data_IF_914031111502
#
_entry.id   IF_914031111502
#
_cell.length_a   1.000
_cell.length_b   1.000
_cell.length_c   1.000
_cell.angle_alpha   90.00
_cell.angle_beta   90.00
_cell.angle_gamma   90.00
#
_symmetry.space_group_name_H-M   'P 1'
#
loop_
_entity.id
_entity.type
_entity.pdbx_description
1 polymer ?
#
# COMPACT_ATOMS: atom_id res chain seq x y z
N UNK A 1 -17.07 -23.50 18.41
CA UNK A 1 -16.92 -24.10 17.50
C UNK A 1 -17.42 -23.44 16.01
N UNK A 2 -16.47 -22.07 15.94
CA UNK A 2 -16.86 -20.81 15.09
C UNK A 2 -16.74 -21.12 13.78
N UNK A 3 -17.63 -20.73 13.13
CA UNK A 3 -17.69 -20.82 11.82
C UNK A 3 -17.38 -19.76 10.72
N UNK A 4 -16.23 -19.19 11.16
CA UNK A 4 -15.32 -18.00 10.59
C UNK A 4 -13.99 -18.75 9.92
N UNK A 5 -14.04 -20.06 9.92
CA UNK A 5 -12.65 -20.66 8.67
C UNK A 5 -12.97 -21.08 7.54
N UNK A 6 -13.97 -20.79 7.00
CA UNK A 6 -14.18 -21.51 5.75
C UNK A 6 -14.70 -20.46 4.27
N UNK A 7 -14.57 -19.21 4.69
CA UNK A 7 -14.52 -17.87 3.76
C UNK A 7 -13.75 -17.94 2.25
N UNK A 8 -14.06 -19.02 1.45
CA UNK A 8 -12.69 -19.87 0.03
C UNK A 8 -13.10 -18.02 -0.82
N UNK A 9 -13.82 -17.22 -0.42
CA UNK A 9 -13.67 -16.06 -1.05
C UNK A 9 -12.49 -15.35 -0.86
N UNK A 10 -11.73 -14.90 0.36
CA UNK A 10 -10.83 -14.43 0.70
C UNK A 10 -9.52 -14.91 0.13
N UNK A 11 -9.70 -16.23 -0.92
CA UNK A 11 -8.31 -16.44 -1.69
C UNK A 11 -8.78 -15.89 -2.93
N UNK A 12 -9.86 -15.46 -3.65
CA UNK A 12 -10.39 -15.12 -5.04
C UNK A 12 -9.91 -13.70 -5.39
N UNK A 13 -9.32 -12.62 -4.26
CA UNK A 13 -9.07 -11.65 -3.90
C UNK A 13 -8.12 -11.27 -3.30
N UNK A 14 -6.96 -12.18 -3.30
CA UNK A 14 -6.13 -11.89 -1.98
C UNK A 14 -4.64 -11.19 -3.28
N UNK A 15 -4.40 -10.15 -3.35
CA UNK A 15 -3.06 -9.16 -4.41
C UNK A 15 -2.07 -10.31 -4.80
N UNK A 16 -1.34 -9.87 -6.07
CA UNK A 16 -0.59 -11.19 -6.53
C UNK A 16 0.39 -10.73 -5.84
N UNK A 17 0.37 -10.23 -4.68
CA UNK A 17 2.13 -9.82 -3.67
C UNK A 17 1.98 -11.15 -2.92
N UNK A 18 0.94 -11.86 -2.63
CA UNK A 18 1.04 -13.24 -1.90
C UNK A 18 1.16 -14.24 -2.61
N UNK A 19 1.55 -14.03 -3.67
CA UNK A 19 1.87 -15.78 -4.64
C UNK A 19 3.28 -15.91 -4.67
N UNK A 20 3.79 -16.95 -4.99
CA UNK A 20 4.96 -17.15 -4.76
C UNK A 20 5.74 -17.06 -6.16
N UNK A 21 6.85 -16.60 -6.20
CA UNK A 21 8.26 -17.41 -7.25
C UNK A 21 8.56 -16.92 -8.51
N UNK A 22 7.76 -15.89 -9.04
CA UNK A 22 8.19 -15.31 -10.43
C UNK A 22 8.89 -14.10 -10.71
N UNK A 23 8.35 -13.10 -9.77
CA UNK A 23 9.27 -11.58 -9.93
C UNK A 23 10.39 -11.20 -9.40
N UNK A 24 11.41 -11.97 -8.84
CA UNK A 24 12.63 -11.39 -8.37
C UNK A 24 13.35 -12.17 -9.47
N UNK A 25 13.85 -11.58 -10.70
CA UNK A 25 14.80 -11.39 -11.31
C UNK A 25 15.76 -10.38 -11.03
N UNK A 26 16.71 -10.23 -9.83
CA UNK A 26 17.59 -8.90 -9.97
C UNK A 26 18.76 -9.55 -8.99
N UNK A 27 19.80 -9.41 -9.65
CA UNK A 27 20.82 -10.06 -9.57
C UNK A 27 21.65 -9.82 -8.13
N UNK A 28 22.20 -11.15 -7.59
CA UNK A 28 22.41 -10.63 -5.89
C UNK A 28 24.33 -10.33 -6.14
N UNK A 29 24.66 -9.18 -5.75
CA UNK A 29 25.54 -8.99 -5.50
C UNK A 29 26.09 -9.90 -4.26
N UNK A 30 26.87 -10.60 -4.75
CA UNK A 30 27.67 -10.97 -3.28
C UNK A 30 28.09 -9.93 -2.91
N UNK A 31 28.53 -9.54 -1.41
CA UNK A 31 29.84 -9.51 -0.50
C UNK A 31 29.40 -9.12 0.80
N UNK A 32 30.34 -10.13 1.39
CA UNK A 32 30.57 -10.26 3.06
C UNK A 32 30.92 -8.40 4.19
N UNK A 33 30.00 -8.23 4.54
CA UNK A 33 30.24 -6.53 5.10
C UNK A 33 31.38 -6.50 6.39
N UNK A 34 32.12 -6.13 5.87
CA UNK A 34 33.12 -5.31 6.91
C UNK A 34 32.56 -4.50 7.54
N UNK A 35 32.79 -4.05 9.02
CA UNK A 35 32.60 -2.77 9.55
C UNK A 35 33.00 -1.53 8.77
N UNK A 36 33.00 -0.85 8.70
CA UNK A 36 33.61 0.58 8.35
C UNK A 36 32.14 1.60 9.66
N UNK A 37 32.70 2.75 9.04
CA UNK A 37 31.98 4.09 9.99
C UNK A 37 30.46 4.29 9.96
N UNK A 38 30.53 5.14 10.38
CA UNK A 38 28.71 5.47 9.95
C UNK A 38 28.63 6.21 8.86
N UNK A 39 27.46 5.44 7.96
CA UNK A 39 27.31 5.91 6.62
C UNK A 39 26.37 7.32 6.78
N UNK A 40 26.81 7.88 5.44
CA UNK A 40 25.71 9.68 5.66
C UNK A 40 24.71 9.24 5.27
N UNK A 41 23.72 10.28 5.71
CA UNK A 41 22.31 10.52 4.84
C UNK A 41 22.37 10.55 3.96
N UNK A 42 23.33 11.43 3.17
CA UNK A 42 24.09 11.94 1.78
C UNK A 42 23.99 10.47 1.18
N UNK A 43 24.68 9.76 1.61
CA UNK A 43 24.92 8.74 1.19
C UNK A 43 24.04 7.28 0.43
N UNK A 44 22.98 7.48 1.25
CA UNK A 44 21.55 6.83 1.25
C UNK A 44 20.62 7.63 -0.27
N UNK A 45 20.64 9.11 0.79
CA UNK A 45 19.95 9.46 -0.91
C UNK A 45 20.68 10.07 -1.96
N UNK A 46 21.27 9.47 -2.93
CA UNK A 46 22.03 9.96 -3.82
C UNK A 46 20.72 11.11 -4.72
N UNK A 47 21.71 11.90 -5.25
CA UNK A 47 20.59 13.23 -5.92
C UNK A 47 19.77 12.41 -7.28
N UNK A 48 18.92 12.89 -7.29
CA UNK A 48 17.82 12.36 -8.55
C UNK A 48 17.97 13.53 -9.31
N UNK A 49 19.08 13.10 -10.74
CA UNK A 49 19.12 14.22 -11.56
C UNK A 49 18.13 14.42 -12.82
N UNK A 50 17.30 13.59 -12.85
CA UNK A 50 16.10 13.01 -14.05
C UNK A 50 14.52 14.12 -13.07
N UNK A 51 14.01 14.48 -14.25
CA UNK A 51 12.82 15.41 -14.21
C UNK A 51 11.86 14.35 -13.20
N UNK A 52 11.83 12.74 -13.40
CA UNK A 52 11.48 12.10 -13.40
C UNK A 52 11.86 10.22 -12.43
N UNK A 53 12.70 11.06 -12.49
CA UNK A 53 13.39 10.02 -11.25
C UNK A 53 12.74 9.83 -10.05
N UNK A 54 12.80 8.51 -9.42
CA UNK A 54 12.40 8.10 -8.08
C UNK A 54 13.15 7.51 -7.60
N UNK A 55 12.57 7.32 -6.56
CA UNK A 55 13.03 6.13 -5.35
C UNK A 55 12.49 4.79 -5.39
N UNK A 56 12.24 3.74 -5.01
CA UNK A 56 11.62 2.58 -4.61
C UNK A 56 12.08 1.94 -3.58
N UNK A 57 11.76 1.48 -2.58
CA UNK A 57 12.10 0.72 -1.47
C UNK A 57 12.28 -0.76 -1.14
N UNK A 58 13.14 -1.75 -1.43
CA UNK A 58 12.98 -2.91 -1.50
C UNK A 58 12.88 -4.16 0.02
N UNK A 59 11.87 -3.57 0.98
CA UNK A 59 11.32 -4.17 1.66
C UNK A 59 11.69 -6.11 1.76
N UNK A 60 13.37 -6.13 2.44
CA UNK A 60 13.73 -7.28 2.46
C UNK A 60 12.61 -8.51 3.72
N UNK A 61 12.96 -9.64 3.30
CA UNK A 61 12.27 -10.70 4.09
C UNK A 61 12.58 -10.68 5.45
N UNK A 62 11.68 -11.71 6.29
CA UNK A 62 11.62 -11.69 7.81
C UNK A 62 10.56 -11.73 8.81
N UNK A 63 10.90 -12.36 9.87
CA UNK A 63 10.04 -12.86 10.69
C UNK A 63 9.61 -11.41 11.26
N UNK A 64 8.13 -11.55 11.78
CA UNK A 64 7.87 -10.25 12.74
C UNK A 64 7.97 -9.91 13.50
N UNK A 65 9.00 -10.01 14.30
CA UNK A 65 10.08 -9.40 15.67
C UNK A 65 11.25 -9.31 14.88
N UNK A 66 11.74 -9.70 14.20
CA UNK A 66 12.94 -8.90 13.38
C UNK A 66 13.02 -7.64 13.23
N UNK A 67 14.51 -7.27 12.96
CA UNK A 67 14.40 -5.90 12.93
C UNK A 67 14.08 -5.06 10.84
N UNK A 68 13.95 -4.19 10.45
CA UNK A 68 13.34 -3.71 9.63
C UNK A 68 14.67 -3.88 8.89
N UNK A 69 15.03 -4.17 7.40
CA UNK A 69 15.87 -4.03 6.55
C UNK A 69 15.10 -3.97 5.35
N UNK A 70 16.26 -2.70 4.44
CA UNK A 70 15.26 -2.55 3.44
C UNK A 70 16.94 -2.08 2.49
N UNK A 71 16.37 -2.14 1.00
CA UNK A 71 17.56 -1.51 -0.18
C UNK A 71 16.58 -0.15 -0.60
N UNK A 72 17.29 0.67 -1.16
CA UNK A 72 16.64 1.53 -1.98
C UNK A 72 16.87 1.74 -3.03
N UNK A 73 16.60 1.41 -4.02
CA UNK A 73 16.45 1.60 -5.59
C UNK A 73 16.31 2.68 -6.64
N UNK A 74 16.79 3.00 -7.18
CA UNK A 74 16.97 4.20 -8.18
C UNK A 74 16.15 4.21 -9.52
N UNK A 75 15.04 4.38 -10.06
CA UNK A 75 14.38 4.49 -10.95
C UNK A 75 13.39 5.24 -11.83
N UNK A 76 13.75 5.36 -13.20
CA UNK A 76 13.18 6.52 -14.30
C UNK A 76 11.60 5.85 -14.46
N UNK A 77 11.09 6.92 -14.48
CA UNK A 77 9.27 6.72 -14.69
C UNK A 77 9.18 6.80 -16.04
N UNK A 78 10.09 7.20 -16.82
CA UNK A 78 10.16 7.37 -18.28
C UNK A 78 9.73 5.71 -18.60
N UNK A 79 8.35 6.04 -19.74
CA UNK A 79 8.24 4.51 -20.52
C UNK A 79 9.52 4.41 -21.08
N UNK A 80 10.22 3.26 -21.47
CA UNK A 80 10.80 3.03 -22.81
C UNK A 80 9.94 2.80 -24.33
N UNK A 81 10.32 3.85 -25.08
CA UNK A 81 9.60 3.44 -26.31
C UNK A 81 10.34 2.87 -26.90
N UNK A 82 9.73 1.67 -27.12
CA UNK A 82 10.21 0.22 -28.30
C UNK A 82 10.33 0.59 -28.93
N UNK A 83 10.98 0.12 -29.81
CA UNK A 83 11.57 0.31 -31.53
C UNK A 83 10.06 0.23 -32.17
N UNK A 84 9.58 0.92 -32.88
CA UNK A 84 8.63 1.03 -33.91
C UNK A 84 8.81 0.25 -34.54
N UNK A 85 8.21 -1.30 -34.36
CA UNK A 85 8.13 -2.36 -35.69
C UNK A 85 6.40 -1.93 -35.99
N UNK A 86 6.50 -1.31 -37.63
CA UNK A 86 4.96 -1.20 -38.19
C UNK A 86 3.87 -2.26 -38.06
N UNK A 87 2.81 -2.11 -37.44
CA UNK A 87 2.09 -3.23 -37.63
C UNK A 87 1.13 -3.90 -36.39
N UNK A 88 2.65 -3.15 -35.48
CA UNK A 88 1.58 -3.72 -33.70
C UNK A 88 1.41 -3.06 -32.70
N UNK A 89 0.17 -3.05 -32.05
CA UNK A 89 -0.15 -2.42 -30.90
C UNK A 89 0.54 -2.52 -29.79
N UNK A 90 1.64 -1.84 -29.37
CA UNK A 90 2.47 -1.99 -28.43
C UNK A 90 1.52 -1.80 -26.83
N UNK A 91 1.65 -2.34 -25.96
CA UNK A 91 1.69 -2.62 -24.38
C UNK A 91 2.97 -1.44 -23.94
N UNK A 92 2.17 -0.49 -23.31
CA UNK A 92 3.42 0.39 -22.52
C UNK A 92 4.05 -0.54 -20.98
N UNK A 93 5.31 -0.87 -21.68
CA UNK A 93 5.43 -2.00 -20.62
C UNK A 93 6.29 -0.72 -19.10
N UNK A 94 5.52 -1.14 -18.25
CA UNK A 94 5.60 -0.25 -17.47
C UNK A 94 7.21 -0.29 -16.65
N UNK A 95 8.08 0.50 -16.39
CA UNK A 95 9.42 0.00 -16.13
C UNK A 95 9.87 -0.39 -14.99
N UNK A 96 9.14 0.01 -13.91
CA UNK A 96 9.13 -0.83 -12.25
C UNK A 96 7.69 -1.34 -12.06
N UNK A 97 7.75 -2.45 -11.70
CA UNK A 97 6.07 -3.09 -10.84
C UNK A 97 6.87 -2.97 -9.00
N UNK A 98 5.67 -1.71 -8.77
CA UNK A 98 6.09 -1.60 -7.00
C UNK A 98 4.47 -1.09 -6.54
N UNK A 99 4.64 -1.41 -5.39
CA UNK A 99 3.23 -1.49 -4.43
C UNK A 99 3.66 0.02 -4.19
N UNK A 100 2.64 0.88 -4.00
CA UNK A 100 2.78 2.25 -2.88
C UNK A 100 1.70 2.29 -2.05
N UNK A 101 2.96 2.68 -1.06
CA UNK A 101 1.44 2.61 0.38
C UNK A 101 1.13 4.08 0.55
N UNK A 102 -0.27 4.24 0.69
CA UNK A 102 -0.60 5.20 1.29
C UNK A 102 -1.36 5.21 2.60
N UNK A 103 -1.03 5.83 4.08
CA UNK A 103 -1.12 5.88 5.22
C UNK A 103 -1.65 7.08 5.46
N UNK A 104 -2.28 7.65 7.09
CA UNK A 104 -2.36 8.35 7.56
C UNK A 104 -0.96 9.28 8.49
N UNK A 105 -0.42 10.05 7.82
CA UNK A 105 0.41 10.76 8.42
C UNK A 105 0.43 10.48 10.11
N UNK A 106 -0.73 10.86 10.78
CA UNK A 106 -0.72 10.25 11.96
C UNK A 106 -0.50 11.02 13.21
N UNK A 107 -0.44 10.55 14.47
CA UNK A 107 0.36 11.78 15.36
C UNK A 107 1.66 11.67 14.85
N UNK A 108 2.55 12.61 15.04
CA UNK A 108 4.26 12.58 15.02
C UNK A 108 5.25 11.80 15.39
N UNK A 109 4.73 10.64 16.51
CA UNK A 109 5.77 9.59 17.00
C UNK A 109 6.59 9.11 16.21
N UNK A 110 7.96 9.39 15.99
CA UNK A 110 8.82 8.77 15.57
C UNK A 110 10.15 7.78 16.58
N UNK A 111 9.35 6.70 16.60
CA UNK A 111 10.15 5.87 17.12
C UNK A 111 10.14 4.87 16.76
N UNK A 112 9.75 4.41 15.24
CA UNK A 112 10.23 2.92 14.43
C UNK A 112 11.55 3.34 13.68
N UNK A 113 12.02 2.10 13.51
CA UNK A 113 13.34 2.22 12.90
C UNK A 113 13.29 1.26 11.55
N UNK A 114 14.31 1.52 10.85
CA UNK A 114 14.75 0.29 9.72
C UNK A 114 15.79 0.59 9.31
N UNK A 115 16.36 -0.41 9.03
CA UNK A 115 17.64 -0.21 8.10
C UNK A 115 17.92 -0.36 6.70
N UNK A 116 18.21 0.85 5.80
CA UNK A 116 18.13 0.72 4.71
C UNK A 116 20.00 0.74 4.48
N UNK A 117 20.05 -0.13 3.55
CA UNK A 117 21.62 -0.49 2.75
C UNK A 117 22.79 0.14 4.34
N UNK A 118 22.12 -0.13 5.29
CA UNK A 118 23.44 0.12 6.27
C UNK A 118 22.86 1.14 7.03
N UNK A 119 22.11 2.06 6.94
CA UNK A 119 21.71 3.59 7.40
C UNK A 119 20.48 3.34 7.70
N UNK A 120 20.77 3.37 9.38
CA UNK A 120 19.30 3.37 10.30
C UNK A 120 18.47 4.83 10.01
N UNK A 121 17.48 4.08 9.60
CA UNK A 121 16.11 5.50 9.40
C UNK A 121 15.76 5.43 10.81
N UNK A 122 14.98 6.76 11.31
CA UNK A 122 13.21 6.75 12.08
C UNK A 122 12.89 7.24 10.75
N UNK A 123 11.75 6.00 11.33
CA UNK A 123 10.28 6.26 10.89
C UNK A 123 9.23 6.49 11.86
N UNK A 124 7.62 6.84 10.94
CA UNK A 124 6.69 6.53 12.31
C UNK A 124 6.45 5.50 12.63
N UNK A 125 5.55 5.31 14.12
CA UNK A 125 5.31 4.07 14.21
C UNK A 125 4.20 3.51 13.36
N UNK A 126 3.19 4.36 13.08
CA UNK A 126 2.41 3.93 11.92
C UNK A 126 2.73 3.41 10.93
N UNK A 127 4.12 3.94 9.85
CA UNK A 127 4.85 3.16 8.94
C UNK A 127 5.67 1.73 9.66
N UNK A 128 6.64 1.81 10.62
CA UNK A 128 7.08 0.62 11.09
C UNK A 128 5.52 -0.41 11.43
N UNK A 129 5.04 -0.36 11.63
CA UNK A 129 3.87 -1.60 12.01
C UNK A 129 3.30 -2.05 10.55
N UNK A 130 3.10 -0.93 9.23
CA UNK A 130 2.19 -0.86 8.22
C UNK A 130 3.12 -2.04 7.94
N UNK A 131 4.76 -1.82 7.33
CA UNK A 131 5.64 -2.30 6.60
C UNK A 131 5.70 -3.66 7.16
N UNK A 132 5.88 -3.85 8.96
CA UNK A 132 5.77 -5.21 9.00
C UNK A 132 4.85 -6.14 8.87
N UNK A 133 3.41 -5.26 8.64
CA UNK A 133 2.37 -6.03 7.81
C UNK A 133 2.05 -6.66 6.48
N UNK A 134 3.47 -5.92 5.61
CA UNK A 134 3.62 -6.14 4.21
C UNK A 134 4.94 -7.25 4.33
N UNK A 135 5.51 -7.37 4.99
CA UNK A 135 6.90 -8.10 4.90
C UNK A 135 6.64 -9.39 5.07
N UNK A 136 6.93 -9.92 4.01
CA UNK A 136 6.78 -11.61 3.65
C UNK A 136 8.07 -12.41 4.98
N UNK A 137 7.77 -13.14 5.29
CA UNK A 137 8.86 -14.29 5.67
C UNK A 137 10.09 -14.66 4.64
N UNK A 138 9.61 -14.57 3.47
CA UNK A 138 10.47 -15.47 2.57
C UNK A 138 10.69 -14.31 1.39
N UNK A 139 10.11 -13.85 1.06
CA UNK A 139 10.10 -12.68 -0.22
C UNK A 139 10.61 -11.47 -0.11
N UNK A 140 11.42 -10.56 -0.80
CA UNK A 140 10.80 -9.15 -0.77
C UNK A 140 9.81 -8.42 -1.90
N UNK A 141 9.37 -7.24 -1.28
CA UNK A 141 8.37 -6.58 -1.83
C UNK A 141 9.11 -5.20 -1.93
N UNK A 142 8.95 -4.78 -3.18
CA UNK A 142 8.98 -3.11 -3.90
C UNK A 142 8.19 -2.34 -3.48
N UNK A 143 8.07 -1.36 -2.56
CA UNK A 143 7.34 -0.23 -1.94
C UNK A 143 7.92 1.00 -2.17
N UNK A 144 6.78 1.81 -2.58
CA UNK A 144 7.01 3.09 -2.60
C UNK A 144 6.37 3.98 -1.62
N UNK A 145 6.99 4.26 -0.75
CA UNK A 145 6.46 5.21 0.28
C UNK A 145 7.21 6.26 0.84
N UNK A 146 6.49 7.22 1.28
CA UNK A 146 6.91 9.26 1.07
C UNK A 146 7.98 9.00 1.86
N UNK A 147 7.82 8.51 3.14
CA UNK A 147 9.15 8.87 4.09
C UNK A 147 10.24 8.59 4.07
N UNK A 148 10.02 7.29 2.83
CA UNK A 148 11.67 6.55 3.03
C UNK A 148 12.41 6.82 1.32
N UNK A 149 11.08 6.59 0.73
CA UNK A 149 11.88 6.67 -0.82
C UNK A 149 11.77 8.96 -1.21
N UNK A 150 11.30 9.40 -0.33
CA UNK A 150 11.82 10.92 -0.55
C UNK A 150 13.08 11.21 0.50
N UNK A 151 13.79 11.97 -0.08
CA UNK A 151 14.62 12.12 1.40
C UNK A 151 14.11 13.53 1.70
N UNK A 152 13.59 13.46 2.80
CA UNK A 152 12.77 14.46 3.81
C UNK A 152 13.82 15.24 4.40
N UNK A 153 15.17 15.27 3.96
CA UNK A 153 16.02 16.75 4.36
C UNK A 153 16.21 17.60 3.16
N UNK A 154 15.70 17.53 1.98
CA UNK A 154 15.85 18.37 0.85
C UNK A 154 14.62 18.71 0.14
N UNK A 155 14.64 19.92 0.56
CA UNK A 155 12.98 20.95 -0.14
C UNK A 155 12.79 20.23 -1.00
N UNK A 156 13.99 21.28 -1.92
CA UNK A 156 13.93 20.80 -3.46
C UNK A 156 13.33 19.54 -3.94
N UNK A 157 13.50 18.38 -3.79
CA UNK A 157 13.36 17.39 -3.93
C UNK A 157 12.53 17.13 -3.25
N UNK A 158 11.81 17.04 -2.17
CA UNK A 158 10.66 16.87 -2.16
C UNK A 158 9.50 17.93 -2.43
N UNK A 159 9.78 18.69 -2.93
CA UNK A 159 8.90 19.61 -3.81
C UNK A 159 8.69 19.51 -5.16
N UNK A 160 9.57 18.39 -5.58
CA UNK A 160 9.60 17.72 -6.64
C UNK A 160 9.02 16.77 -7.01
N UNK A 161 9.31 15.36 -5.85
CA UNK A 161 8.63 14.16 -5.75
C UNK A 161 6.97 14.65 -5.39
N UNK A 162 6.72 15.65 -4.72
CA UNK A 162 5.42 16.23 -4.49
C UNK A 162 4.23 16.29 -5.93
N UNK A 163 4.86 17.31 -6.88
CA UNK A 163 4.48 17.43 -8.18
C UNK A 163 4.68 16.10 -8.98
N UNK A 164 5.56 14.37 -8.40
CA UNK A 164 5.18 13.52 -9.34
C UNK A 164 4.02 12.24 -8.34
N UNK A 165 3.67 12.65 -7.47
CA UNK A 165 2.71 11.65 -6.43
C UNK A 165 1.66 11.13 -7.54
N UNK A 166 0.85 12.21 -8.46
CA UNK A 166 0.03 11.20 -8.99
C UNK A 166 0.61 10.72 -10.31
N UNK A 167 1.61 10.82 -10.89
CA UNK A 167 2.91 9.88 -11.34
C UNK A 167 2.94 8.54 -11.14
N UNK A 168 3.15 8.47 -9.61
CA UNK A 168 3.43 7.45 -8.90
C UNK A 168 2.23 6.77 -8.35
N UNK A 169 1.67 6.91 -8.11
CA UNK A 169 0.41 6.45 -7.84
C UNK A 169 -0.33 5.89 -9.08
N UNK A 170 -0.21 6.65 -10.32
CA UNK A 170 -0.64 6.26 -11.57
C UNK A 170 -0.06 4.81 -12.17
N UNK A 171 1.35 4.69 -11.80
CA UNK A 171 2.41 3.69 -12.46
C UNK A 171 1.88 2.62 -11.33
N UNK A 172 1.83 2.85 -9.86
CA UNK A 172 1.83 1.89 -9.04
C UNK A 172 1.13 0.71 -9.42
N UNK A 173 1.88 -0.67 -9.37
CA UNK A 173 1.01 -1.96 -10.38
C UNK A 173 -0.58 -2.23 -8.83
N UNK A 174 -0.17 -1.78 -7.38
CA UNK A 174 -0.77 -1.98 -6.68
C UNK A 174 -0.48 -0.66 -5.86
N UNK A 175 -1.64 0.21 -5.64
CA UNK A 175 -1.65 0.95 -4.13
C UNK A 175 -2.29 0.44 -2.89
N UNK A 176 -1.69 0.84 -1.86
CA UNK A 176 -2.48 -0.23 -0.34
C UNK A 176 -2.78 0.75 0.56
N UNK A 177 -3.54 1.54 0.29
CA UNK A 177 -4.66 2.39 1.74
C UNK A 177 -4.45 1.45 2.92
N UNK A 178 -3.07 1.77 3.71
CA UNK A 178 -2.89 1.33 5.50
C UNK A 178 -3.92 1.94 6.14
N UNK A 179 -4.77 1.07 7.22
CA UNK A 179 -5.85 1.79 7.53
C UNK A 179 -5.31 2.10 9.50
N UNK A 180 -4.08 1.46 9.48
CA UNK A 180 -3.81 0.61 10.64
C UNK A 180 -4.19 -0.68 11.32
N UNK A 181 -3.57 -0.90 12.51
CA UNK A 181 -4.11 -2.25 13.24
C UNK A 181 -5.67 -2.37 13.29
N UNK A 182 -5.98 -3.73 12.71
CA UNK A 182 -6.99 -4.08 12.96
C UNK A 182 -7.37 -4.59 14.30
N UNK A 183 -8.65 -3.95 14.96
CA UNK A 183 -9.69 -3.84 16.38
C UNK A 183 -10.90 -4.76 16.23
N UNK A 184 -11.52 -5.26 17.20
CA UNK A 184 -12.23 -5.89 17.31
C UNK A 184 -13.35 -5.80 16.36
N UNK A 185 -13.64 -4.81 16.27
CA UNK A 185 -14.76 -4.04 15.01
C UNK A 185 -14.01 -3.97 13.53
N UNK A 186 -13.07 -4.43 12.87
CA UNK A 186 -12.18 -4.25 11.95
C UNK A 186 -13.31 -5.92 11.02
N UNK A 187 -13.51 -7.06 11.89
CA UNK A 187 -13.64 -7.79 11.00
C UNK A 187 -15.47 -7.79 10.73
N UNK A 188 -15.95 -7.28 11.43
CA UNK A 188 -17.16 -6.93 11.25
C UNK A 188 -17.75 -6.04 9.90
N UNK A 189 -16.57 -4.76 10.39
CA UNK A 189 -17.09 -3.97 9.30
C UNK A 189 -16.12 -4.48 7.60
N UNK A 190 -15.22 -5.33 7.50
CA UNK A 190 -14.67 -6.52 6.54
C UNK A 190 -16.00 -6.77 5.96
N UNK A 191 -16.63 -7.72 7.17
CA UNK A 191 -17.33 -8.91 6.30
C UNK A 191 -18.49 -7.91 5.96
N UNK A 192 -19.73 -6.99 6.56
CA UNK A 192 -20.43 -6.28 6.04
C UNK A 192 -20.19 -5.58 4.54
N UNK A 193 -19.23 -4.89 4.56
CA UNK A 193 -18.67 -4.94 3.08
C UNK A 193 -18.78 -5.67 2.37
N UNK A 194 -17.96 -6.44 2.63
CA UNK A 194 -18.07 -7.89 1.52
C UNK A 194 -19.68 -8.13 1.15
N UNK A 195 -19.93 -8.64 2.07
CA UNK A 195 -21.20 -9.33 1.80
C UNK A 195 -22.84 -8.46 1.02
N UNK A 196 -22.37 -6.84 1.28
CA UNK A 196 -23.18 -6.11 0.80
C UNK A 196 -22.75 -5.80 -1.28
N UNK A 197 -21.61 -6.12 -1.01
CA UNK A 197 -20.46 -5.41 -2.58
C UNK A 197 -21.04 -7.09 -3.51
N UNK A 198 -21.42 -8.23 -2.58
CA UNK A 198 -21.41 -9.15 -3.22
C UNK A 198 -22.97 -9.26 -3.82
N UNK A 199 -23.96 -9.41 -2.50
CA UNK A 199 -25.41 -9.84 -2.53
C UNK A 199 -26.16 -9.22 -3.26
N UNK A 200 -26.11 -7.84 -3.80
CA UNK A 200 -26.66 -6.94 -4.51
C UNK A 200 -26.37 -6.21 -5.60
N UNK A 201 -25.73 -7.07 -6.64
CA UNK A 201 -25.12 -6.38 -8.08
C UNK A 201 -26.40 -5.43 -8.60
N UNK A 202 -27.92 -5.50 -8.59
CA UNK A 202 -28.93 -5.17 -9.07
C UNK A 202 -29.62 -3.98 -8.38
N UNK A 203 -29.24 -3.71 -6.77
CA UNK A 203 -29.21 -2.60 -6.08
C UNK A 203 -29.66 -3.38 -4.73
N UNK A 204 -29.49 -2.47 -3.24
CA UNK A 204 -29.83 -2.87 -2.35
C UNK A 204 -31.22 -2.82 -1.84
N UNK A 205 -31.94 -3.74 -0.95
CA UNK A 205 -33.24 -4.25 -0.13
C UNK A 205 -32.79 -3.71 1.24
N UNK A 206 -33.51 -3.50 1.99
CA UNK A 206 -33.64 -3.33 3.02
C UNK A 206 -33.70 -4.53 3.49
N UNK A 207 -34.66 -5.59 3.44
CA UNK A 207 -34.35 -7.26 3.75
C UNK A 207 -32.78 -7.67 3.66
N UNK A 208 -31.87 -7.19 2.87
CA UNK A 208 -30.54 -7.27 2.84
C UNK A 208 -29.44 -7.22 3.64
N UNK A 209 -29.93 -5.79 4.40
CA UNK A 209 -29.36 -5.09 5.68
C UNK A 209 -29.13 -5.87 6.93
N UNK A 210 -28.40 -5.93 7.54
CA UNK A 210 -28.65 -5.64 9.45
C UNK A 210 -29.70 -5.36 9.91
N UNK A 211 -30.34 -5.94 10.74
CA UNK A 211 -31.08 -5.04 11.50
C UNK A 211 -30.53 -3.45 11.84
N UNK A 212 -31.66 -2.85 12.29
CA UNK A 212 -31.38 -1.31 12.92
C UNK A 212 -30.19 -1.62 13.98
N UNK A 213 -30.54 -2.28 14.58
CA UNK A 213 -29.84 -2.02 16.19
C UNK A 213 -28.64 -2.89 16.45
N UNK A 214 -28.28 -3.70 15.02
CA UNK A 214 -26.91 -4.25 14.63
C UNK A 214 -25.66 -3.65 15.27
N UNK A 215 -24.71 -4.54 16.12
CA UNK A 215 -23.40 -3.88 16.38
C UNK A 215 -22.72 -3.26 15.00
N UNK A 216 -23.01 -4.56 14.13
CA UNK A 216 -22.14 -4.03 12.48
C UNK A 216 -22.30 -2.97 11.89
N UNK A 217 -23.19 -2.28 12.35
CA UNK A 217 -23.26 -0.53 11.74
C UNK A 217 -22.04 0.12 12.79
N UNK A 218 -21.93 0.03 13.93
CA UNK A 218 -20.72 0.86 14.49
C UNK A 218 -19.56 0.26 14.34
N UNK A 219 -19.50 -1.14 13.83
CA UNK A 219 -18.46 -1.65 13.05
C UNK A 219 -18.19 -0.97 12.19
N UNK A 220 -18.81 -0.51 10.95
CA UNK A 220 -18.81 0.09 10.08
C UNK A 220 -18.29 1.21 9.98
N UNK A 221 -19.00 2.18 10.67
CA UNK A 221 -18.43 3.61 11.38
C UNK A 221 -17.27 3.52 11.85
N UNK A 222 -16.92 2.81 12.80
CA UNK A 222 -15.82 2.82 13.20
C UNK A 222 -14.33 2.85 12.30
N UNK A 223 -14.93 1.65 11.08
CA UNK A 223 -13.89 1.59 10.35
C UNK A 223 -13.82 2.91 9.27
N UNK A 224 -14.84 3.47 8.84
CA UNK A 224 -15.32 4.58 7.77
C UNK A 224 -14.19 5.85 8.53
N UNK A 225 -14.65 5.98 9.93
CA UNK A 225 -13.75 7.06 10.85
C UNK A 225 -12.76 6.85 10.58
N UNK A 226 -11.63 6.13 9.60
CA UNK A 226 -10.31 5.94 10.04
C UNK A 226 -9.69 6.95 9.67
N UNK A 227 -8.39 7.57 10.18
CA UNK A 227 -7.98 9.12 9.58
C UNK A 227 -7.67 9.21 8.47
N UNK A 228 -7.29 7.78 7.62
CA UNK A 228 -7.03 7.94 6.37
C UNK A 228 -8.16 8.44 5.77
N UNK A 229 -9.47 8.11 5.75
CA UNK A 229 -10.55 8.58 4.69
C UNK A 229 -10.81 10.22 4.82
N UNK A 230 -9.88 10.70 5.97
CA UNK A 230 -10.05 12.18 6.15
C UNK A 230 -9.40 12.90 5.74
N UNK A 231 -8.50 12.46 4.88
CA UNK A 231 -7.19 12.77 4.34
C UNK A 231 -7.49 13.45 2.55
N UNK A 232 -7.08 15.11 2.77
CA UNK A 232 -7.29 16.08 1.40
C UNK A 232 -6.49 15.12 0.36
N UNK A 233 -5.36 14.72 0.11
CA UNK A 233 -4.97 13.93 -0.14
C UNK A 233 -4.87 12.39 -1.05
N UNK A 234 -5.86 11.78 -0.79
CA UNK A 234 -6.63 10.22 -0.47
C UNK A 234 -6.68 10.61 -2.16
N UNK A 235 -7.65 11.94 -2.92
CA UNK A 235 -8.26 11.94 -4.09
C UNK A 235 -7.21 11.56 -5.23
N UNK A 236 -5.94 12.19 -5.25
CA UNK A 236 -4.51 11.26 -6.47
C UNK A 236 -4.46 9.78 -6.15
N UNK A 237 -4.93 9.14 -4.36
CA UNK A 237 -4.14 8.12 -4.62
C UNK A 237 -5.75 7.33 -4.68
N UNK A 238 -6.46 7.19 -4.81
CA UNK A 238 -7.90 6.91 -4.97
C UNK A 238 -7.87 6.92 -6.72
N UNK A 239 -8.09 8.03 -6.97
CA UNK A 239 -8.23 8.35 -8.80
C UNK A 239 -7.37 7.86 -9.77
N UNK A 240 -6.15 8.07 -9.41
CA UNK A 240 -5.40 7.21 -10.69
C UNK A 240 -4.79 5.97 -10.39
N UNK A 241 -4.48 5.60 -9.08
CA UNK A 241 -4.35 4.05 -8.91
C UNK A 241 -5.17 3.15 -9.58
N UNK A 242 -4.69 2.56 -10.75
CA UNK A 242 -4.85 1.49 -11.34
C UNK A 242 -5.68 0.34 -10.89
N UNK A 243 -4.74 0.19 -9.50
CA UNK A 243 -5.97 -1.09 -8.69
C UNK A 243 -5.37 -0.98 -7.01
N UNK A 244 -6.06 -0.61 -6.29
CA UNK A 244 -6.44 0.07 -4.83
C UNK A 244 -6.95 -1.43 -4.06
N UNK A 245 -6.04 -1.01 -2.93
CA UNK A 245 -6.86 -2.31 -1.75
C UNK A 245 -6.56 -1.24 -0.42
N UNK A 246 -7.70 -1.57 0.18
CA UNK A 246 -7.89 -1.30 1.90
C UNK A 246 -6.88 -2.67 2.65
N UNK A 247 -6.08 -2.07 2.95
CA UNK A 247 -5.28 -2.98 4.16
C UNK A 247 -5.71 -2.38 5.83
N UNK A 248 -6.03 -3.26 6.76
CA UNK A 248 -6.33 -3.12 8.24
C UNK A 248 -5.48 -3.91 8.46
N UNK A 249 -4.47 -4.19 9.24
CA UNK A 249 -3.78 -5.44 9.79
C UNK A 249 -4.23 -6.35 8.98
N UNK A 250 -4.28 -7.57 9.74
CA UNK A 250 -4.21 -9.00 8.23
C UNK A 250 -5.85 -8.73 7.15
N UNK A 251 -6.70 -7.71 7.25
CA UNK A 251 -7.16 -7.69 7.14
C UNK A 251 -7.49 -7.17 5.32
N UNK A 252 -7.80 -7.56 4.30
CA UNK A 252 -7.50 -6.65 3.08
C UNK A 252 -9.09 -7.00 2.00
N UNK A 253 -9.79 -5.61 1.85
CA UNK A 253 -10.34 -5.62 0.37
C UNK A 253 -10.15 -4.73 -0.97
N UNK A 254 -10.79 -5.15 -2.01
CA UNK A 254 -10.57 -4.40 -3.30
C UNK A 254 -11.16 -3.17 -3.41
N UNK A 255 -10.53 -1.79 -3.46
CA UNK A 255 -11.41 -0.68 -3.14
C UNK A 255 -12.97 -1.15 -3.86
N UNK A 256 -13.36 -1.61 -4.78
CA UNK A 256 -14.68 -1.49 -5.33
C UNK A 256 -15.63 -2.07 -4.20
N UNK A 257 -15.46 -2.93 -3.86
CA UNK A 257 -15.82 -3.84 -2.41
C UNK A 257 -16.14 -2.74 -1.39
N UNK A 258 -15.07 -2.11 -1.43
CA UNK A 258 -15.58 -0.69 -0.04
C UNK A 258 -16.65 0.45 -1.16
N UNK A 259 -16.31 0.58 -2.34
CA UNK A 259 -16.89 1.88 -2.51
C UNK A 259 -18.19 1.49 -3.49
N UNK A 260 -18.23 0.28 -3.85
CA UNK A 260 -19.87 -0.27 -4.29
C UNK A 260 -20.47 -0.55 -3.09
N UNK A 261 -20.07 -0.97 -1.68
CA UNK A 261 -20.58 -1.31 -0.59
C UNK A 261 -20.51 0.04 -0.07
N UNK A 262 -20.82 1.18 -0.05
CA UNK A 262 -20.51 2.86 0.70
C UNK A 262 -21.99 2.55 0.21
N UNK A 263 -21.69 3.04 -1.54
CA UNK A 263 -22.09 3.54 -2.56
C UNK A 263 -23.77 3.07 -2.45
N UNK A 264 -23.93 1.82 -2.16
CA UNK A 264 -25.79 1.30 -2.09
C UNK A 264 -25.90 1.77 -0.63
N UNK A 265 -25.36 1.34 0.14
CA UNK A 265 -25.52 2.37 1.42
C UNK A 265 -25.96 3.45 1.60
N UNK A 266 -25.55 4.75 0.77
CA UNK A 266 -25.66 6.09 0.42
C UNK A 266 -27.24 5.83 -0.33
N UNK A 267 -27.44 4.98 -1.29
CA UNK A 267 -28.59 4.80 -2.38
C UNK A 267 -30.18 4.33 -1.37
N UNK A 268 -29.85 4.06 -0.16
CA UNK A 268 -30.69 3.93 1.03
C UNK A 268 -30.71 4.17 1.88
N UNK A 269 -29.70 5.89 1.98
CA UNK A 269 -30.23 6.83 3.18
C UNK A 269 -29.21 6.14 4.54
N UNK A 270 -28.55 5.38 4.55
CA UNK A 270 -27.97 4.51 5.90
C UNK A 270 -26.55 5.39 5.98
N UNK A 271 -25.87 5.77 5.09
CA UNK A 271 -24.59 7.06 5.23
C UNK A 271 -24.37 8.16 4.43
N UNK A 272 -23.98 9.22 4.62
CA UNK A 272 -24.28 10.56 3.72
C UNK A 272 -23.10 11.01 3.84
#
# INVERSE_FOLDING_TARGET
MSAVEDSTWVRNFLPGWYAPEEKAQFARPNETIKNTSPRSHAELYQSLNGAEEIRVMELKPGNWDDGLCASLHHCSMESEIGNEIPGRRYWKKRPMEYTAISYAWGELVFDGTIDCDGHAQVIKKTLEVALRHFRHPQDSILIWVDQICINQGNEAEKTQQVLLMGKMYGLAMDTVAWLGEADSKTPGAFGILGEIAIRCPGGLTEAQLPPGDSSLWTDLISLLCRPWFGRLWIIQEVVLSENLWIKCGPHVLHWDVVSNGCGRLVDVGIIG
#
